data_IF_716062940697
#
_entry.id   IF_716062940697
#
_cell.length_a   1.000
_cell.length_b   1.000
_cell.length_c   1.000
_cell.angle_alpha   90.00
_cell.angle_beta   90.00
_cell.angle_gamma   90.00
#
_symmetry.space_group_name_H-M   'P 1'
#
loop_
_entity.id
_entity.type
_entity.pdbx_description
1 polymer ?
#
# COMPACT_ATOMS: atom_id res chain seq x y z
N UNK A 1 0.55 -16.73 23.68
CA UNK A 1 -0.17 -17.19 22.63
C UNK A 1 0.49 -16.67 21.39
N UNK A 2 1.54 -16.85 20.88
CA UNK A 2 1.93 -16.18 19.63
C UNK A 2 0.58 -16.07 18.23
N UNK A 3 0.58 -14.80 18.64
CA UNK A 3 -0.38 -14.55 17.05
C UNK A 3 0.15 -15.10 15.83
N UNK A 4 0.51 -16.01 15.56
CA UNK A 4 0.59 -16.50 13.84
C UNK A 4 0.13 -15.62 12.60
N UNK A 5 0.07 -14.35 12.96
CA UNK A 5 -0.29 -13.22 12.09
C UNK A 5 0.62 -13.56 10.44
N UNK A 6 -0.37 -13.56 9.67
CA UNK A 6 0.08 -14.19 8.78
C UNK A 6 1.05 -12.94 7.38
N UNK A 7 2.33 -13.19 7.72
CA UNK A 7 3.39 -12.44 6.43
C UNK A 7 2.72 -12.18 5.76
N UNK A 8 2.83 -10.78 4.81
CA UNK A 8 2.21 -11.21 3.12
C UNK A 8 3.53 -9.67 2.97
N UNK A 9 3.28 -10.30 1.41
CA UNK A 9 3.72 -8.91 0.68
C UNK A 9 2.63 -8.96 -0.15
N UNK A 10 2.64 -8.28 -0.58
CA UNK A 10 1.33 -7.33 -1.83
C UNK A 10 1.88 -6.40 -2.61
N UNK A 11 1.42 -7.05 -3.98
CA UNK A 11 1.76 -6.15 -5.31
C UNK A 11 1.64 -4.85 -5.26
N UNK A 12 2.26 -4.28 -6.18
CA UNK A 12 1.75 -2.60 -6.10
C UNK A 12 0.14 -2.80 -6.51
N UNK A 13 -0.05 -3.73 -7.90
CA UNK A 13 -1.69 -3.02 -8.33
C UNK A 13 -2.67 -3.72 -7.37
N UNK A 14 -2.51 -4.06 -6.37
CA UNK A 14 -3.25 -4.83 -5.11
C UNK A 14 -3.71 -3.59 -4.13
N UNK A 15 -2.20 -3.23 -3.93
CA UNK A 15 -2.03 -2.03 -3.17
C UNK A 15 -2.68 -0.50 -3.75
N UNK A 16 -2.69 -0.21 -5.32
CA UNK A 16 -2.99 0.93 -5.87
C UNK A 16 -5.06 0.31 -5.84
N UNK A 17 -5.37 -1.01 -6.03
CA UNK A 17 -6.81 -1.05 -6.17
C UNK A 17 -7.30 -0.89 -4.75
N UNK A 18 -6.65 -1.29 -3.69
CA UNK A 18 -7.09 -1.31 -2.42
C UNK A 18 -7.84 0.42 -2.06
N UNK A 19 -6.36 0.84 -2.27
CA UNK A 19 -6.09 2.92 -2.07
C UNK A 19 -6.95 3.33 -2.32
N UNK A 20 -7.43 2.88 -3.78
CA UNK A 20 -8.67 3.76 -4.98
C UNK A 20 -9.94 3.91 -4.45
N UNK A 21 -9.86 2.91 -3.48
CA UNK A 21 -11.51 2.36 -2.97
C UNK A 21 -11.90 1.13 -3.43
N UNK A 22 -11.37 0.44 -4.59
CA UNK A 22 -11.79 -1.00 -4.76
C UNK A 22 -11.96 -1.53 -3.67
N UNK A 23 -13.06 -2.04 -3.22
CA UNK A 23 -13.31 -3.16 -2.19
C UNK A 23 -12.63 -4.38 -3.02
N UNK A 24 -11.36 -4.68 -1.98
CA UNK A 24 -10.95 -6.05 -2.54
C UNK A 24 -10.96 -6.77 -0.96
N UNK A 25 -12.08 -7.88 -1.37
CA UNK A 25 -13.10 -8.11 -0.57
C UNK A 25 -12.57 -9.48 0.71
N UNK A 26 -12.50 -8.98 2.11
CA UNK A 26 -11.84 -10.03 2.76
C UNK A 26 -10.40 -8.82 3.19
N UNK A 27 -9.49 -8.28 2.36
CA UNK A 27 -8.59 -7.46 2.72
C UNK A 27 -8.41 -6.90 3.99
N UNK A 28 -9.28 -5.85 3.97
CA UNK A 28 -9.06 -4.75 4.81
C UNK A 28 -9.65 -5.47 6.29
N UNK A 29 -10.82 -6.56 6.29
CA UNK A 29 -10.94 -7.04 7.22
C UNK A 29 -9.43 -7.91 8.28
N UNK A 30 -8.72 -8.47 6.95
CA UNK A 30 -7.61 -9.42 8.00
C UNK A 30 -6.64 -8.50 8.14
N UNK A 31 -6.41 -7.10 7.58
CA UNK A 31 -5.61 -5.81 8.21
C UNK A 31 -6.22 -5.60 9.34
N UNK A 32 -7.17 -5.16 9.97
CA UNK A 32 -8.29 -4.65 10.48
C UNK A 32 -7.73 -5.30 12.10
N UNK A 33 -8.18 -6.77 11.91
CA UNK A 33 -7.94 -7.90 12.67
C UNK A 33 -6.63 -7.99 13.35
N UNK A 34 -5.70 -7.73 12.68
CA UNK A 34 -4.03 -8.05 12.79
C UNK A 34 -3.79 -9.39 12.77
N UNK A 35 -4.87 -9.80 11.77
CA UNK A 35 -4.40 -11.05 11.30
C UNK A 35 -3.35 -11.81 10.24
N UNK A 36 -2.92 -10.44 9.67
CA UNK A 36 -1.77 -9.97 8.51
C UNK A 36 -0.90 -8.93 8.82
N UNK A 37 0.94 -9.34 8.90
CA UNK A 37 1.47 -8.70 8.50
C UNK A 37 2.15 -8.21 7.39
N UNK A 38 1.97 -6.89 7.38
CA UNK A 38 2.46 -6.48 5.87
C UNK A 38 4.00 -6.33 5.82
N UNK A 39 4.37 -7.12 5.13
CA UNK A 39 5.84 -7.02 4.79
C UNK A 39 6.56 -5.71 3.38
N UNK A 40 6.74 -4.51 3.37
CA UNK A 40 7.41 -3.93 2.74
C UNK A 40 8.97 -4.36 2.25
N UNK A 41 9.95 -4.02 1.08
CA UNK A 41 11.03 -3.49 1.05
C UNK A 41 10.82 -2.45 0.49
N UNK A 42 12.39 -1.56 0.53
CA UNK A 42 11.93 -0.29 0.30
C UNK A 42 11.51 0.02 -0.84
N UNK A 43 12.43 -0.82 -2.37
CA UNK A 43 12.21 -1.10 -3.64
C UNK A 43 10.55 -0.86 -3.68
N UNK A 44 10.11 -2.04 -3.07
CA UNK A 44 8.24 -2.37 -3.50
C UNK A 44 7.75 -0.62 -2.94
N UNK A 45 8.30 -0.29 -1.68
CA UNK A 45 7.83 1.29 -1.02
C UNK A 45 7.53 2.34 -2.21
N UNK A 46 8.90 2.29 -2.62
CA UNK A 46 9.21 3.32 -3.98
C UNK A 46 8.68 3.02 -5.07
N UNK A 47 8.50 2.06 -5.77
CA UNK A 47 7.67 1.81 -6.74
C UNK A 47 6.40 2.17 -6.09
N UNK A 48 5.68 1.83 -5.48
CA UNK A 48 4.12 2.45 -4.70
C UNK A 48 4.25 3.63 -4.63
N UNK A 49 5.13 4.30 -4.24
CA UNK A 49 5.01 6.12 -4.19
C UNK A 49 5.09 6.25 -5.61
N UNK A 50 6.25 5.77 -6.39
CA UNK A 50 6.14 6.13 -8.18
C UNK A 50 4.78 6.09 -8.92
N UNK A 51 4.25 5.10 -8.46
CA UNK A 51 2.46 4.68 -9.24
C UNK A 51 1.41 5.70 -8.75
N UNK A 52 1.82 5.47 -7.24
CA UNK A 52 0.87 6.98 -6.83
C UNK A 52 0.54 8.24 -7.22
N UNK A 53 1.88 8.48 -7.90
CA UNK A 53 2.58 10.09 -7.91
C UNK A 53 1.84 10.01 -9.45
N UNK A 54 1.60 9.03 -10.70
CA UNK A 54 0.88 9.06 -12.14
C UNK A 54 -0.12 10.06 -11.76
N UNK A 55 -0.34 10.89 -12.83
CA UNK A 55 -1.49 11.73 -13.07
C UNK A 55 -2.78 11.28 -12.91
N UNK A 56 -3.23 9.85 -13.45
CA UNK A 56 -4.51 8.85 -13.42
C UNK A 56 -4.66 9.05 -12.36
N UNK A 57 -3.81 8.49 -11.17
CA UNK A 57 -4.16 8.61 -9.42
C UNK A 57 -4.09 9.76 -8.82
N UNK A 58 -4.02 10.65 -9.41
CA UNK A 58 -3.74 12.06 -8.26
C UNK A 58 -5.22 12.63 -7.91
N UNK A 59 -5.91 11.85 -9.07
CA UNK A 59 -7.47 12.49 -8.73
C UNK A 59 -8.05 11.84 -7.14
N UNK A 60 -7.63 10.77 -7.34
CA UNK A 60 -8.09 9.91 -5.75
C UNK A 60 -7.46 10.04 -4.55
N UNK A 61 -6.75 11.39 -4.22
CA UNK A 61 -5.53 11.73 -3.68
C UNK A 61 -5.74 13.32 -3.45
N UNK A 62 -6.17 13.75 -2.29
CA UNK A 62 -6.21 15.23 -2.23
C UNK A 62 -4.83 15.70 -1.78
N UNK A 63 -4.51 17.10 -2.20
CA UNK A 63 -3.00 17.47 -2.43
C UNK A 63 -2.48 18.24 -1.12
N UNK A 64 -2.64 17.51 0.33
CA UNK A 64 -2.75 18.22 1.05
C UNK A 64 -2.08 17.57 2.48
N UNK A 65 -1.61 16.05 1.79
CA UNK A 65 -0.92 15.04 3.09
C UNK A 65 0.27 14.73 2.78
N UNK A 66 0.75 14.62 1.85
CA UNK A 66 1.94 13.81 1.32
C UNK A 66 3.74 14.84 0.68
N UNK A 67 4.20 14.69 2.20
CA UNK A 67 5.55 14.81 2.30
C UNK A 67 6.16 13.54 1.48
N UNK A 68 6.95 14.23 0.20
CA UNK A 68 7.78 13.89 -1.03
C UNK A 68 8.83 12.85 0.11
N UNK A 69 8.59 11.84 0.23
CA UNK A 69 9.64 10.45 0.45
C UNK A 69 10.42 11.07 -0.81
N UNK A 70 12.08 11.26 -0.89
CA UNK A 70 12.40 11.05 -2.17
C UNK A 70 12.99 9.64 -2.03
N UNK A 71 12.44 8.85 -2.93
CA UNK A 71 12.97 7.46 -3.26
C UNK A 71 14.68 8.18 -4.40
N UNK A 72 15.62 8.05 -3.54
CA UNK A 72 16.98 7.58 -4.25
C UNK A 72 16.38 6.35 -4.86
N UNK A 73 16.12 5.83 -6.07
CA UNK A 73 16.18 4.62 -7.01
C UNK A 73 17.39 5.31 -7.48
N UNK A 74 18.80 4.05 -7.25
CA UNK A 74 19.62 4.18 -8.05
C UNK A 74 19.58 3.41 -8.71
#
# INVERSE_FOLDING_TARGET
>A
MESNALRVVIDTNIWISFLIGKAITGLNQAIINDRVIILFSDDLFCELMEVLNRPKFKKYFSAGQWEVYGCQIR
#
